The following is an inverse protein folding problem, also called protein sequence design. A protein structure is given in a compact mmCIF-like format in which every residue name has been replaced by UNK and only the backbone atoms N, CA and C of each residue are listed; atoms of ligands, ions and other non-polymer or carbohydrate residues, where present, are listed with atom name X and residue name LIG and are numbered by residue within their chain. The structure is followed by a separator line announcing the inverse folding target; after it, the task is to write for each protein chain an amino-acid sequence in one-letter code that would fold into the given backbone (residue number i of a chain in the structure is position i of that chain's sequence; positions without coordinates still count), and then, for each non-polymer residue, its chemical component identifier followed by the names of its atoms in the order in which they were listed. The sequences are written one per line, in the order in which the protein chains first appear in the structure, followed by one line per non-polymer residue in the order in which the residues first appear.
data_IF_357034288407
#
_entry.id   IF_357034288407
#
_cell.length_a   1.000
_cell.length_b   1.000
_cell.length_c   1.000
_cell.angle_alpha   90.00
_cell.angle_beta   90.00
_cell.angle_gamma   90.00
#
_symmetry.space_group_name_H-M   'P 1'
#
loop_
_entity.id
_entity.type
_entity.pdbx_description
1 polymer ?
#
# COMPACT_ATOMS: atom_id res chain seq x y z
N UNK A 1 -43.72 -38.56 6.81
CA UNK A 1 -42.99 -37.78 5.66
C UNK A 1 -41.13 -37.48 6.03
N UNK A 2 -40.00 -38.35 5.30
CA UNK A 2 -38.84 -37.99 5.87
C UNK A 2 -38.32 -36.73 5.14
N UNK A 3 -37.45 -35.48 5.93
CA UNK A 3 -37.02 -34.16 5.14
C UNK A 3 -35.94 -35.02 4.51
N UNK A 4 -35.61 -34.51 3.22
CA UNK A 4 -34.37 -34.63 2.16
C UNK A 4 -33.74 -33.93 2.26
N UNK A 5 -32.23 -34.34 2.78
CA UNK A 5 -31.10 -33.88 2.96
C UNK A 5 -30.73 -33.69 2.08
N UNK A 6 -30.32 -32.14 1.18
CA UNK A 6 -30.21 -31.43 0.10
C UNK A 6 -28.49 -30.98 0.46
N UNK A 7 -27.68 -32.25 0.37
CA UNK A 7 -26.29 -32.11 0.60
C UNK A 7 -25.82 -30.84 -0.88
N UNK A 8 -26.04 -29.74 -0.71
CA UNK A 8 -25.44 -28.89 -1.93
C UNK A 8 -23.97 -28.73 -2.38
N UNK A 9 -23.87 -29.32 -3.08
CA UNK A 9 -22.12 -29.09 -4.14
C UNK A 9 -21.47 -27.83 -4.08
N UNK A 10 -19.93 -28.02 -3.75
CA UNK A 10 -19.20 -26.45 -3.36
C UNK A 10 -19.47 -25.58 -4.45
N UNK A 11 -19.54 -25.89 -5.87
CA UNK A 11 -19.97 -24.73 -6.96
C UNK A 11 -21.15 -24.38 -6.52
N UNK A 12 -22.05 -24.21 -6.45
CA UNK A 12 -23.99 -24.13 -5.63
C UNK A 12 -23.74 -23.01 -4.91
N UNK A 13 -22.62 -23.85 -3.43
CA UNK A 13 -22.43 -22.06 -2.56
C UNK A 13 -21.66 -21.09 -3.06
N UNK A 14 -20.35 -21.60 -3.95
CA UNK A 14 -20.09 -20.38 -4.46
C UNK A 14 -20.97 -19.62 -5.19
N UNK A 15 -21.39 -20.45 -6.27
CA UNK A 15 -22.53 -19.52 -7.41
C UNK A 15 -23.45 -18.77 -6.25
N UNK A 16 -24.12 -19.10 -5.43
CA UNK A 16 -25.15 -18.08 -4.26
C UNK A 16 -24.41 -17.53 -3.49
N UNK A 17 -23.25 -17.24 -3.15
CA UNK A 17 -22.18 -16.31 -2.47
C UNK A 17 -22.06 -15.25 -3.34
N UNK A 18 -21.84 -15.35 -4.64
CA UNK A 18 -21.77 -14.47 -5.88
C UNK A 18 -22.99 -13.77 -5.99
N UNK A 19 -24.13 -14.76 -5.73
CA UNK A 19 -25.93 -13.94 -6.31
C UNK A 19 -25.84 -12.85 -5.40
N UNK A 20 -25.29 -13.48 -4.38
CA UNK A 20 -25.63 -12.89 -2.96
C UNK A 20 -24.87 -11.13 -2.63
N UNK A 21 -23.75 -11.17 -3.32
CA UNK A 21 -22.29 -9.89 -3.39
C UNK A 21 -23.34 -9.55 -4.29
N UNK A 22 -23.90 -10.02 -5.70
CA UNK A 22 -24.57 -8.79 -6.64
C UNK A 22 -25.91 -8.06 -6.18
N UNK A 23 -26.78 -9.14 -5.13
CA UNK A 23 -27.95 -8.68 -5.34
C UNK A 23 -28.20 -7.24 -3.89
N UNK A 24 -26.98 -7.25 -3.34
CA UNK A 24 -26.13 -6.10 -2.39
C UNK A 24 -25.68 -4.57 -3.24
N UNK A 25 -25.48 -4.99 -4.32
CA UNK A 25 -24.96 -3.67 -4.91
C UNK A 25 -25.76 -3.15 -6.25
N UNK A 26 -27.69 -3.62 -6.35
CA UNK A 26 -28.58 -3.34 -7.41
C UNK A 26 -29.71 -1.77 -6.68
N UNK A 27 -29.40 -0.50 -7.19
CA UNK A 27 -30.21 0.20 -6.44
C UNK A 27 -32.06 -0.22 -6.51
N UNK A 28 -32.50 -0.07 -5.33
CA UNK A 28 -33.81 -0.57 -5.04
C UNK A 28 -34.47 1.23 -5.70
N UNK A 29 -35.26 1.02 -7.09
CA UNK A 29 -36.10 2.42 -7.55
C UNK A 29 -37.42 2.43 -6.53
N UNK A 30 -37.10 3.45 -5.98
CA UNK A 30 -38.69 3.90 -5.87
C UNK A 30 -38.56 5.78 -5.59
N UNK A 31 -39.07 5.78 -6.62
CA UNK A 31 -40.07 7.32 -6.85
C UNK A 31 -39.87 8.42 -5.80
N UNK A 32 -39.09 9.50 -6.25
CA UNK A 32 -39.14 10.87 -6.01
C UNK A 32 -39.46 11.99 -6.74
N UNK A 33 -40.31 12.56 -7.10
CA UNK A 33 -40.89 13.67 -7.84
C UNK A 33 -39.93 14.38 -8.24
N UNK A 34 -40.24 14.96 -9.32
CA UNK A 34 -39.62 16.34 -10.32
C UNK A 34 -40.07 17.69 -9.29
N UNK A 35 -39.00 18.26 -8.82
CA UNK A 35 -39.48 19.38 -8.81
C UNK A 35 -38.34 20.17 -9.69
N UNK A 36 -38.80 20.78 -10.63
CA UNK A 36 -37.84 22.36 -11.28
C UNK A 36 -37.40 23.34 -10.28
N UNK A 37 -36.50 24.03 -10.37
CA UNK A 37 -36.08 25.46 -10.18
C UNK A 37 -34.92 25.51 -11.28
N UNK A 38 -34.98 26.70 -12.15
CA UNK A 38 -34.92 27.03 -13.11
C UNK A 38 -33.64 28.07 -13.87
N UNK A 39 -32.16 27.70 -14.56
CA UNK A 39 -31.24 28.75 -15.32
C UNK A 39 -31.38 29.78 -15.29
N UNK A 40 -30.92 30.59 -15.19
CA UNK A 40 -30.83 31.60 -15.90
C UNK A 40 -30.49 33.23 -14.31
N UNK A 41 -29.15 33.62 -14.61
CA UNK A 41 -28.83 34.98 -14.09
C UNK A 41 -27.64 35.22 -14.52
N UNK A 42 -27.24 35.59 -15.76
CA UNK A 42 -26.03 36.47 -15.61
C UNK A 42 -26.18 37.66 -15.23
N UNK A 43 -24.79 38.18 -14.45
CA UNK A 43 -24.54 39.45 -14.00
C UNK A 43 -23.30 40.25 -14.78
N UNK A 44 -23.38 41.47 -15.67
CA UNK A 44 -22.65 41.93 -16.51
C UNK A 44 -22.95 43.23 -15.75
N UNK A 45 -21.97 44.16 -15.65
CA UNK A 45 -21.89 45.66 -15.64
C UNK A 45 -22.03 46.25 -14.02
N UNK A 46 -20.57 46.66 -13.72
CA UNK A 46 -20.20 47.54 -12.89
C UNK A 46 -19.15 48.64 -13.59
N UNK A 47 -19.48 49.66 -13.50
CA UNK A 47 -18.28 50.49 -14.19
C UNK A 47 -17.36 51.48 -13.20
N UNK A 48 -16.44 51.89 -14.02
CA UNK A 48 -15.54 52.65 -13.05
C UNK A 48 -15.81 54.11 -12.97
N UNK A 49 -15.54 54.89 -12.07
CA UNK A 49 -15.20 56.43 -12.23
C UNK A 49 -13.35 56.28 -12.41
N UNK A 50 -13.11 57.12 -13.71
CA UNK A 50 -11.64 57.95 -13.64
C UNK A 50 -11.16 59.30 -13.22
N UNK A 51 -10.15 59.56 -12.78
CA UNK A 51 -9.09 60.70 -12.67
C UNK A 51 -8.19 60.29 -12.08
N UNK A 52 -7.14 60.12 -12.50
CA UNK A 52 -6.33 61.32 -13.09
C UNK A 52 -5.40 62.03 -12.66
N UNK A 53 -3.73 61.72 -13.04
CA UNK A 53 -2.55 62.39 -13.21
C UNK A 53 -1.60 61.59 -13.32
N UNK A 54 -0.28 62.30 -14.29
CA UNK A 54 0.64 61.63 -15.34
C UNK A 54 1.67 61.32 -14.34
N UNK A 55 2.71 60.46 -14.81
CA UNK A 55 3.85 60.59 -14.87
C UNK A 55 4.82 59.48 -15.62
N UNK A 56 5.44 59.98 -16.48
CA UNK A 56 6.69 59.51 -17.30
C UNK A 56 7.12 57.83 -16.85
N UNK A 57 7.80 57.50 -18.30
CA UNK A 57 8.38 56.63 -18.88
C UNK A 57 10.16 56.54 -18.14
N UNK A 58 10.32 55.39 -17.25
CA UNK A 58 11.66 55.03 -17.46
C UNK A 58 12.05 53.25 -17.65
N UNK A 59 13.07 53.39 -18.13
CA UNK A 59 13.69 52.38 -18.63
C UNK A 59 14.05 51.51 -17.34
N UNK A 60 14.13 49.74 -18.00
CA UNK A 60 13.81 48.18 -16.76
C UNK A 60 15.25 48.83 -16.33
N UNK A 61 15.28 48.24 -15.11
CA UNK A 61 16.81 48.36 -14.75
C UNK A 61 17.12 46.65 -14.87
N UNK A 62 18.66 46.75 -14.82
CA UNK A 62 19.52 45.15 -15.62
C UNK A 62 19.43 44.17 -14.17
N UNK A 63 19.68 42.92 -15.05
CA UNK A 63 20.09 41.57 -14.49
C UNK A 63 20.50 42.05 -13.28
N UNK A 64 20.15 41.33 -11.78
CA UNK A 64 20.70 41.17 -10.92
C UNK A 64 20.51 39.81 -10.92
N UNK A 65 21.97 38.54 -11.22
CA UNK A 65 22.22 37.74 -11.00
C UNK A 65 21.96 37.21 -9.84
N UNK A 66 20.81 36.53 -9.10
CA UNK A 66 20.91 35.97 -7.72
C UNK A 66 21.35 34.65 -7.66
N UNK A 67 22.62 34.59 -7.53
CA UNK A 67 23.67 33.36 -7.14
C UNK A 67 22.66 32.79 -5.94
N UNK A 68 22.00 31.67 -6.32
CA UNK A 68 21.91 30.82 -4.97
C UNK A 68 22.57 30.49 -4.14
N UNK A 69 22.74 30.50 -3.14
CA UNK A 69 23.91 30.30 -1.93
C UNK A 69 23.70 28.59 -1.65
N UNK A 70 24.57 27.54 -1.44
CA UNK A 70 24.71 26.26 -1.19
C UNK A 70 24.74 26.32 0.28
N UNK A 71 23.09 26.82 0.92
CA UNK A 71 22.75 26.39 2.44
C UNK A 71 22.01 24.78 2.67
N UNK A 72 21.31 24.34 1.44
CA UNK A 72 20.60 23.43 1.37
C UNK A 72 21.26 22.08 1.61
N UNK A 73 22.62 21.89 0.53
CA UNK A 73 23.64 21.04 0.43
C UNK A 73 23.35 19.91 1.30
N UNK A 74 23.54 20.74 2.90
CA UNK A 74 24.02 20.21 4.08
C UNK A 74 22.45 19.54 5.21
N UNK A 75 21.68 20.51 5.11
CA UNK A 75 20.31 19.85 5.09
C UNK A 75 19.78 18.53 4.32
N UNK A 76 20.07 18.40 3.39
CA UNK A 76 19.65 17.92 2.39
C UNK A 76 20.36 16.70 2.71
N UNK A 77 21.81 16.33 2.79
CA UNK A 77 22.90 15.79 3.34
C UNK A 77 22.26 15.08 4.85
N UNK A 78 22.12 15.63 5.60
CA UNK A 78 21.55 15.14 7.14
C UNK A 78 19.92 14.66 6.71
N UNK A 79 19.19 15.38 6.26
CA UNK A 79 18.21 14.39 5.71
C UNK A 79 18.19 13.20 5.11
N UNK A 80 19.15 13.03 4.25
CA UNK A 80 19.60 11.61 3.40
C UNK A 80 19.97 10.78 4.49
N UNK A 81 21.13 11.19 5.36
CA UNK A 81 21.29 11.14 6.45
C UNK A 81 20.68 10.14 7.80
N UNK A 82 19.43 10.75 7.85
CA UNK A 82 18.29 10.74 8.91
C UNK A 82 17.75 9.26 8.52
N UNK A 83 17.47 9.22 7.31
CA UNK A 83 16.40 8.42 6.57
C UNK A 83 17.26 6.97 7.15
N UNK A 84 18.64 6.64 6.21
CA UNK A 84 19.35 5.69 6.43
C UNK A 84 19.49 4.75 7.82
N UNK A 85 19.04 5.74 8.91
CA UNK A 85 19.63 4.91 10.31
C UNK A 85 18.08 4.00 10.86
N UNK A 86 17.03 4.99 10.18
CA UNK A 86 16.03 4.24 10.11
C UNK A 86 15.87 2.45 9.39
N UNK A 87 16.59 2.52 8.50
CA UNK A 87 16.44 0.87 7.84
C UNK A 87 16.67 -0.28 8.84
N UNK A 88 18.39 0.11 9.58
CA UNK A 88 19.03 -0.86 10.38
C UNK A 88 17.97 -0.59 11.90
N UNK A 89 17.46 -0.06 11.72
CA UNK A 89 16.69 -0.25 13.09
C UNK A 89 15.30 -0.44 12.92
N UNK A 90 14.60 -0.05 11.56
CA UNK A 90 13.77 -1.27 11.00
C UNK A 90 14.06 -2.79 10.88
N UNK A 91 15.68 -3.11 10.62
CA UNK A 91 16.04 -4.57 10.55
C UNK A 91 16.00 -4.94 11.47
N UNK A 92 16.22 -4.92 12.58
CA UNK A 92 16.71 -4.79 14.28
C UNK A 92 15.65 -5.13 15.02
N UNK A 93 14.26 -4.29 14.00
CA UNK A 93 12.56 -4.53 15.05
C UNK A 93 12.37 -5.78 14.67
N UNK A 94 12.97 -5.84 13.42
CA UNK A 94 12.17 -7.23 12.35
C UNK A 94 12.96 -8.27 12.86
N UNK A 95 13.55 -8.44 13.34
CA UNK A 95 14.35 -9.80 13.87
C UNK A 95 13.02 -10.39 15.05
N UNK A 96 12.53 -9.28 15.54
CA UNK A 96 10.65 -10.11 16.38
C UNK A 96 10.06 -11.05 15.53
N UNK A 97 10.06 -10.50 14.44
CA UNK A 97 9.53 -11.65 12.96
C UNK A 97 10.12 -13.16 12.61
N UNK A 98 10.98 -13.34 13.60
CA UNK A 98 11.77 -14.71 13.04
C UNK A 98 12.68 -14.45 12.35
N UNK A 99 13.02 -12.93 11.45
CA UNK A 99 13.76 -13.06 10.39
C UNK A 99 14.69 -12.13 10.44
N UNK A 100 16.14 -12.64 10.11
CA UNK A 100 17.05 -12.67 10.98
C UNK A 100 18.09 -12.01 9.48
N UNK A 101 18.85 -10.59 9.34
CA UNK A 101 19.34 -10.27 9.25
C UNK A 101 21.13 -10.48 9.59
N UNK A 102 22.08 -10.68 9.03
CA UNK A 102 23.64 -10.51 9.63
C UNK A 102 23.79 -8.53 9.44
N UNK A 103 24.27 -8.54 10.87
CA UNK A 103 24.59 -6.96 10.96
C UNK A 103 25.51 -6.70 9.50
N UNK A 104 26.53 -7.92 9.34
CA UNK A 104 27.46 -7.26 7.92
C UNK A 104 26.37 -7.29 6.47
N UNK A 105 25.16 -8.11 6.55
CA UNK A 105 24.75 -8.02 5.44
C UNK A 105 24.08 -6.79 5.84
N UNK A 106 23.30 -6.03 6.96
CA UNK A 106 22.81 -5.04 6.83
C UNK A 106 23.54 -3.30 6.44
N UNK A 107 24.50 -3.62 6.79
CA UNK A 107 25.73 -2.54 6.58
C UNK A 107 25.82 -2.46 5.25
N UNK A 108 25.91 -3.64 4.71
CA UNK A 108 26.41 -4.09 2.92
C UNK A 108 25.18 -3.32 2.27
N UNK A 109 23.75 -3.31 2.59
CA UNK A 109 22.64 -3.51 2.53
C UNK A 109 22.57 -1.78 2.44
N UNK A 110 22.83 -1.31 3.91
CA UNK A 110 23.12 0.33 4.04
C UNK A 110 23.60 0.97 3.39
N UNK A 111 25.05 0.48 2.95
CA UNK A 111 25.93 1.40 2.01
C UNK A 111 25.58 1.33 0.65
N UNK A 112 24.91 0.35 0.08
CA UNK A 112 24.33 -0.30 -1.22
C UNK A 112 23.02 0.97 -1.41
N UNK A 113 22.38 0.86 -0.37
CA UNK A 113 21.15 1.99 -0.66
C UNK A 113 21.40 3.46 -0.64
N UNK A 114 22.37 3.73 0.31
CA UNK A 114 23.13 5.48 0.15
C UNK A 114 23.34 5.56 -1.07
N UNK A 115 24.32 4.85 -1.43
CA UNK A 115 24.84 4.67 -3.49
C UNK A 115 23.74 5.54 -4.29
N UNK A 116 22.44 4.25 -4.11
CA UNK A 116 21.25 4.39 -5.11
C UNK A 116 20.44 5.37 -4.41
N UNK A 117 20.40 6.08 -3.62
CA UNK A 117 19.77 6.89 -3.39
C UNK A 117 20.38 8.59 -4.08
N UNK A 118 21.58 8.45 -3.53
CA UNK A 118 22.10 9.26 -4.71
C UNK A 118 22.70 9.60 -5.89
N UNK A 119 22.91 8.06 -6.59
CA UNK A 119 22.72 7.94 -8.22
C UNK A 119 21.32 8.78 -8.44
N UNK A 120 20.39 8.35 -8.33
CA UNK A 120 19.17 8.63 -8.67
C UNK A 120 18.38 10.05 -7.86
N UNK A 121 18.97 10.37 -6.99
CA UNK A 121 18.36 11.82 -6.71
C UNK A 121 17.07 11.50 -6.05
N UNK A 122 17.28 10.67 -5.07
CA UNK A 122 15.46 10.19 -4.25
C UNK A 122 15.80 10.93 -3.20
N UNK A 123 14.73 11.72 -2.62
CA UNK A 123 14.08 12.13 -1.18
C UNK A 123 14.60 11.54 -0.04
N UNK A 124 13.71 10.21 -0.19
CA UNK A 124 13.95 8.85 0.60
C UNK A 124 14.01 7.35 0.08
N UNK A 125 14.74 6.69 0.26
CA UNK A 125 14.85 5.37 0.16
C UNK A 125 14.49 4.55 0.90
N UNK A 126 13.82 3.04 0.76
CA UNK A 126 13.28 1.80 2.36
C UNK A 126 14.18 0.95 1.24
N UNK A 127 14.65 -0.13 2.05
CA UNK A 127 14.38 -1.04 1.96
C UNK A 127 12.83 -2.08 1.88
N UNK A 128 12.33 -2.25 0.94
CA UNK A 128 11.10 -2.82 0.44
C UNK A 128 11.52 -4.15 1.61
N UNK A 129 12.08 -5.01 1.33
CA UNK A 129 12.27 -6.61 2.02
C UNK A 129 12.81 -7.48 0.79
N UNK A 130 12.84 -8.59 1.39
CA UNK A 130 13.11 -9.91 0.45
C UNK A 130 12.67 -11.29 0.57
N UNK A 131 12.13 -11.32 -0.95
CA UNK A 131 11.88 -12.44 -1.30
C UNK A 131 12.82 -13.81 -1.65
N UNK A 132 12.22 -15.06 -1.12
CA UNK A 132 12.88 -15.77 -0.67
C UNK A 132 13.11 -17.14 -2.03
N UNK A 133 13.87 -17.52 -2.80
CA UNK A 133 14.31 -18.05 -3.59
C UNK A 133 14.64 -19.41 -3.54
N UNK A 134 14.68 -20.14 -4.13
CA UNK A 134 15.58 -21.43 -4.46
C UNK A 134 16.76 -21.52 -4.65
N UNK A 135 17.32 -20.72 -5.29
CA UNK A 135 18.79 -20.84 -5.63
C UNK A 135 19.55 -19.33 -4.98
N UNK A 136 18.85 -17.92 -5.73
CA UNK A 136 18.93 -17.07 -4.82
C UNK A 136 17.61 -16.43 -4.45
N UNK A 137 18.11 -15.39 -3.27
CA UNK A 137 16.36 -14.32 -2.60
C UNK A 137 16.55 -12.97 -3.74
N UNK A 138 15.78 -12.88 -3.63
CA UNK A 138 15.51 -11.08 -4.34
C UNK A 138 15.56 -10.57 -2.97
N UNK A 139 16.61 -9.29 -3.40
CA UNK A 139 16.29 -8.27 -2.30
C UNK A 139 15.60 -6.80 -2.98
N UNK A 140 14.78 -5.74 -2.35
CA UNK A 140 13.73 -5.16 -3.14
C UNK A 140 14.27 -3.80 -2.29
N UNK A 141 14.38 -2.93 -2.87
CA UNK A 141 14.28 -1.26 -2.83
C UNK A 141 13.59 -0.33 -3.42
N UNK A 142 12.82 0.19 -2.57
CA UNK A 142 12.10 1.61 -3.49
C UNK A 142 12.63 2.97 -3.22
N UNK A 143 12.25 3.70 -4.08
CA UNK A 143 12.48 5.39 -3.54
C UNK A 143 11.48 5.70 -4.76
N UNK A 144 11.29 7.47 -3.91
CA UNK A 144 10.51 8.37 -4.36
C UNK A 144 11.00 10.06 -4.58
N UNK A 145 11.12 10.40 -5.46
CA UNK A 145 11.27 11.95 -5.41
C UNK A 145 10.80 13.56 -4.92
N UNK A 146 9.29 13.32 -5.22
CA UNK A 146 8.63 14.25 -5.14
C UNK A 146 7.39 13.75 -4.18
N UNK A 147 6.69 12.70 -4.75
CA UNK A 147 5.35 12.05 -4.43
C UNK A 147 5.76 10.72 -3.71
N UNK A 148 5.07 10.87 -2.30
CA UNK A 148 5.41 9.02 -1.90
C UNK A 148 4.59 8.44 -2.54
N UNK A 149 3.58 8.20 -2.71
CA UNK A 149 2.99 7.49 -3.74
C UNK A 149 3.19 7.38 -4.87
N UNK A 150 2.89 8.10 -6.02
CA UNK A 150 2.88 7.54 -7.35
C UNK A 150 4.49 7.93 -7.69
N UNK A 151 5.33 8.29 -7.44
CA UNK A 151 7.00 8.54 -7.66
C UNK A 151 7.71 7.43 -7.30
N UNK A 152 6.99 6.53 -6.89
CA UNK A 152 8.00 5.12 -6.23
C UNK A 152 8.42 4.37 -7.41
N UNK A 153 9.76 3.98 -7.48
CA UNK A 153 10.90 3.50 -8.04
C UNK A 153 11.19 2.26 -7.69
N UNK A 154 10.83 1.39 -8.06
CA UNK A 154 11.45 -0.37 -7.52
C UNK A 154 12.72 -0.30 -7.85
N UNK A 155 13.74 -1.28 -7.59
CA UNK A 155 14.88 -2.02 -7.82
C UNK A 155 14.88 -3.16 -6.96
N UNK A 156 15.67 -4.06 -8.10
CA UNK A 156 15.97 -5.42 -7.04
C UNK A 156 17.22 -6.13 -6.87
N UNK A 157 17.97 -6.82 -6.72
CA UNK A 157 19.14 -7.30 -6.08
C UNK A 157 19.11 -8.49 -5.73
N UNK A 158 19.47 -9.08 -6.65
CA UNK A 158 20.22 -11.05 -5.55
C UNK A 158 21.48 -10.32 -4.85
N UNK A 159 22.52 -9.57 -4.72
CA UNK A 159 24.08 -9.38 -3.38
C UNK A 159 23.82 -8.10 -3.15
N UNK A 160 22.59 -7.66 -2.85
CA UNK A 160 22.47 -6.41 -2.04
C UNK A 160 23.72 -5.13 -2.11
N UNK A 161 24.51 -5.75 -3.89
CA UNK A 161 25.18 -4.30 -3.88
C UNK A 161 25.14 -3.83 -5.48
N UNK A 162 24.51 -4.83 -6.57
CA UNK A 162 23.91 -4.30 -7.45
C UNK A 162 22.37 -4.68 -8.01
N UNK A 163 22.03 -3.35 -8.19
CA UNK A 163 20.38 -3.00 -7.97
C UNK A 163 20.04 -2.99 -9.94
N UNK A 164 19.27 -3.73 -9.87
CA UNK A 164 18.48 -3.62 -11.49
C UNK A 164 17.22 -2.73 -11.03
N UNK A 165 17.07 -2.15 -11.85
CA UNK A 165 15.63 -1.82 -12.13
C UNK A 165 14.37 -2.66 -12.17
N UNK A 166 13.70 -2.46 -11.65
CA UNK A 166 12.25 -3.45 -11.78
C UNK A 166 11.47 -2.85 -12.64
N UNK A 167 11.22 -3.46 -14.06
CA UNK A 167 10.07 -3.01 -14.92
C UNK A 167 8.55 -2.99 -14.05
N UNK A 168 7.54 -2.28 -15.07
CA UNK A 168 6.48 -2.13 -14.35
C UNK A 168 5.53 -3.36 -14.21
N UNK A 169 4.67 -3.67 -13.04
CA UNK A 169 4.02 -4.67 -13.21
C UNK A 169 2.79 -4.80 -14.62
N UNK A 170 3.11 -5.48 -15.60
CA UNK A 170 1.76 -5.95 -16.11
C UNK A 170 0.57 -6.26 -16.04
N UNK A 171 -0.60 -6.05 -16.62
CA UNK A 171 -1.84 -6.38 -16.33
C UNK A 171 -1.95 -8.16 -16.51
N UNK A 172 -1.53 -8.30 -17.51
CA UNK A 172 -1.11 -10.20 -18.01
C UNK A 172 -0.53 -10.73 -16.81
N UNK A 173 0.77 -9.92 -16.38
CA UNK A 173 1.20 -11.15 -15.06
C UNK A 173 0.88 -10.54 -13.76
N UNK A 174 0.00 -9.82 -13.22
CA UNK A 174 -0.80 -9.64 -12.20
C UNK A 174 -2.14 -10.14 -12.21
N UNK A 175 -2.45 -11.30 -13.17
CA UNK A 175 -3.51 -11.97 -13.13
C UNK A 175 -3.22 -13.08 -13.27
N UNK A 176 -1.95 -13.62 -13.99
CA UNK A 176 -1.28 -15.18 -13.43
C UNK A 176 -0.23 -15.37 -12.10
N UNK A 177 -0.30 -14.39 -11.61
CA UNK A 177 0.45 -14.65 -10.53
C UNK A 177 0.26 -15.46 -9.38
N UNK A 178 -1.58 -14.80 -9.26
CA UNK A 178 -1.55 -15.54 -7.94
C UNK A 178 -2.58 -17.32 -8.56
N UNK A 179 -2.30 -17.73 -9.64
CA UNK A 179 -2.54 -18.79 -10.22
C UNK A 179 -1.33 -19.45 -10.14
N UNK A 180 0.46 -19.10 -9.67
CA UNK A 180 1.48 -19.58 -9.99
C UNK A 180 2.15 -19.47 -8.46
N UNK A 181 1.20 -20.97 -8.18
CA UNK A 181 2.07 -21.53 -6.96
C UNK A 181 3.39 -22.07 -6.66
N UNK A 182 4.60 -22.11 -7.72
CA UNK A 182 5.66 -22.56 -7.73
C UNK A 182 6.64 -21.40 -6.86
N UNK A 183 7.49 -21.78 -6.54
CA UNK A 183 8.71 -20.36 -5.61
C UNK A 183 9.53 -19.57 -6.53
N UNK A 184 9.90 -19.26 -6.36
CA UNK A 184 10.93 -18.04 -6.58
C UNK A 184 12.38 -19.45 -7.14
N UNK A 185 12.97 -19.06 -8.20
CA UNK A 185 13.99 -19.61 -8.28
C UNK A 185 15.45 -18.65 -8.09
N UNK A 186 15.34 -17.52 -8.64
CA UNK A 186 16.47 -16.43 -8.04
C UNK A 186 16.98 -16.01 -9.43
N UNK A 187 16.40 -16.36 -10.84
CA UNK A 187 16.92 -16.24 -12.16
C UNK A 187 15.97 -15.39 -12.66
N UNK A 188 15.64 -13.87 -13.19
CA UNK A 188 15.09 -13.14 -13.38
C UNK A 188 14.77 -13.42 -15.12
N UNK A 189 15.86 -14.37 -15.62
CA UNK A 189 15.35 -14.53 -16.96
C UNK A 189 14.48 -16.01 -17.34
N UNK A 190 14.31 -16.64 -16.27
CA UNK A 190 13.37 -17.77 -16.02
C UNK A 190 12.25 -17.32 -16.65
N UNK A 191 11.52 -18.11 -17.35
CA UNK A 191 10.00 -18.50 -17.81
C UNK A 191 9.80 -19.41 -17.52
N UNK A 192 8.82 -19.44 -16.81
CA UNK A 192 7.60 -20.62 -15.98
C UNK A 192 6.19 -20.58 -17.32
N UNK A 193 5.91 -22.40 -17.11
CA UNK A 193 4.79 -22.62 -17.89
C UNK A 193 3.19 -22.42 -16.73
N UNK A 194 2.38 -21.64 -16.83
CA UNK A 194 1.59 -21.26 -15.77
C UNK A 194 0.51 -22.11 -16.47
N UNK A 195 -0.25 -23.07 -15.68
CA UNK A 195 -1.71 -23.78 -16.23
C UNK A 195 -2.74 -23.10 -15.70
N UNK A 196 -3.33 -22.74 -16.72
CA UNK A 196 -4.31 -21.92 -16.81
C UNK A 196 -5.87 -23.32 -16.36
N UNK A 197 -6.71 -23.48 -15.84
CA UNK A 197 -7.78 -24.54 -15.79
C UNK A 197 -9.38 -23.49 -16.58
N UNK A 198 -10.10 -24.53 -17.13
CA UNK A 198 -11.03 -23.98 -17.96
C UNK A 198 -12.27 -23.13 -16.59
N UNK A 199 -12.23 -23.06 -15.80
CA UNK A 199 -13.20 -22.71 -14.65
C UNK A 199 -12.28 -21.03 -14.16
N UNK A 200 -11.07 -20.75 -14.56
CA UNK A 200 -10.22 -19.70 -14.54
C UNK A 200 -11.26 -18.70 -15.26
N UNK A 201 -11.80 -17.33 -14.50
CA UNK A 201 -12.18 -15.93 -14.70
C UNK A 201 -11.21 -15.17 -14.64
N UNK A 202 -10.05 -15.54 -14.30
CA UNK A 202 -8.97 -14.29 -14.36
C UNK A 202 -8.99 -13.57 -15.65
N UNK A 203 -9.10 -13.94 -16.32
CA UNK A 203 -9.21 -13.28 -17.86
C UNK A 203 -10.42 -12.92 -18.77
N UNK A 204 -11.57 -12.95 -17.78
CA UNK A 204 -12.78 -12.15 -17.76
C UNK A 204 -13.88 -13.36 -18.30
N UNK A 205 -13.61 -14.09 -19.25
CA UNK A 205 -14.42 -14.93 -19.95
C UNK A 205 -13.90 -16.91 -19.47
N UNK A 206 -14.87 -17.16 -18.95
CA UNK A 206 -14.36 -19.10 -18.89
C UNK A 206 -13.73 -19.85 -20.25
N UNK A 207 -12.57 -20.32 -20.00
CA UNK A 207 -12.10 -20.93 -21.11
C UNK A 207 -12.28 -22.37 -20.98
N UNK A 208 -12.99 -22.42 -22.65
CA UNK A 208 -13.40 -23.69 -23.03
C UNK A 208 -12.25 -24.97 -22.82
N UNK A 209 -11.04 -24.69 -22.77
CA UNK A 209 -9.88 -25.65 -22.96
C UNK A 209 -8.84 -25.12 -21.83
N UNK A 210 -7.89 -25.82 -21.16
CA UNK A 210 -6.93 -25.59 -19.94
C UNK A 210 -5.81 -24.87 -20.76
N UNK A 211 -5.28 -23.82 -21.28
CA UNK A 211 -4.45 -22.85 -21.50
C UNK A 211 -3.07 -22.85 -21.15
N UNK A 212 -1.79 -23.41 -21.19
CA UNK A 212 -0.33 -22.79 -20.82
C UNK A 212 0.08 -21.53 -21.51
N UNK A 213 0.22 -20.79 -20.47
CA UNK A 213 0.46 -19.40 -20.46
C UNK A 213 2.24 -19.40 -20.09
N UNK A 214 2.90 -18.34 -20.23
CA UNK A 214 4.21 -18.15 -19.95
C UNK A 214 4.27 -17.15 -19.34
N UNK A 215 5.01 -16.52 -18.32
CA UNK A 215 5.55 -15.75 -17.23
C UNK A 215 6.78 -15.57 -17.19
N UNK A 216 7.36 -14.80 -17.55
CA UNK A 216 8.86 -14.35 -17.00
C UNK A 216 9.09 -14.32 -15.56
N UNK A 217 10.22 -14.84 -14.53
CA UNK A 217 10.18 -14.56 -13.24
C UNK A 217 10.57 -12.67 -13.00
N UNK A 218 11.29 -12.21 -13.69
CA UNK A 218 11.34 -10.44 -13.52
C UNK A 218 9.68 -9.91 -13.20
N UNK A 219 9.07 -10.69 -14.74
CA UNK A 219 7.50 -9.83 -14.36
C UNK A 219 6.92 -10.44 -13.11
N UNK A 220 6.88 -11.28 -13.28
CA UNK A 220 6.48 -12.31 -11.71
C UNK A 220 6.49 -11.56 -10.59
N UNK A 221 8.25 -11.30 -10.71
CA UNK A 221 8.54 -10.58 -9.41
C UNK A 221 7.69 -9.16 -9.34
N UNK A 222 8.06 -8.43 -10.13
CA UNK A 222 7.28 -7.25 -10.46
C UNK A 222 5.99 -7.21 -9.97
N UNK A 223 5.11 -7.83 -10.49
CA UNK A 223 3.55 -8.27 -10.27
C UNK A 223 3.07 -8.47 -8.87
N UNK A 224 3.96 -9.56 -7.85
CA UNK A 224 4.13 -9.77 -6.61
C UNK A 224 4.49 -8.72 -5.99
N UNK A 225 5.31 -7.78 -6.13
CA UNK A 225 5.83 -6.56 -5.28
C UNK A 225 4.03 -6.01 -5.39
N UNK A 226 3.58 -5.68 -6.68
CA UNK A 226 3.07 -4.94 -6.63
C UNK A 226 1.47 -5.12 -5.75
N UNK A 227 1.12 -6.50 -6.12
CA UNK A 227 0.25 -7.29 -5.04
C UNK A 227 0.45 -6.85 -3.73
N UNK A 228 1.36 -7.39 -3.02
CA UNK A 228 1.74 -6.92 -1.49
C UNK A 228 1.88 -5.62 -1.61
N UNK A 229 2.00 -4.36 -2.25
CA UNK A 229 2.11 -3.21 -2.21
C UNK A 229 0.97 -2.75 -2.13
N UNK A 230 -0.08 -3.21 -3.14
CA UNK A 230 -1.30 -2.62 -3.28
C UNK A 230 -2.04 -3.31 -1.70
N UNK A 231 -2.27 -4.38 -1.23
CA UNK A 231 -2.68 -5.27 0.05
C UNK A 231 -2.66 -5.02 1.29
N UNK A 232 -1.18 -4.76 1.19
CA UNK A 232 -0.26 -4.43 3.05
C UNK A 232 0.34 -3.74 3.20
N UNK A 233 0.79 -2.80 2.45
CA UNK A 233 1.49 -1.67 2.61
C UNK A 233 0.65 -0.81 3.44
N UNK A 234 1.09 -0.29 5.00
CA UNK A 234 0.50 0.56 6.22
C UNK A 234 1.27 1.33 6.32
N UNK A 235 1.38 2.16 6.71
CA UNK A 235 1.39 3.22 7.53
C UNK A 235 0.33 3.53 8.30
N UNK A 236 0.59 4.97 9.52
CA UNK A 236 -0.32 5.10 10.53
C UNK A 236 -0.73 6.35 10.29
N UNK A 237 -1.91 6.28 10.84
CA UNK A 237 -2.84 7.81 10.74
C UNK A 237 -2.04 9.06 10.80
N UNK A 238 -1.84 9.94 9.86
CA UNK A 238 -1.77 11.53 10.21
C UNK A 238 -0.05 11.34 9.86
N UNK A 239 0.31 10.48 9.39
CA UNK A 239 2.30 10.31 8.84
C UNK A 239 1.97 10.54 7.55
N UNK A 240 1.24 10.46 6.71
CA UNK A 240 0.80 11.09 5.12
C UNK A 240 0.32 12.41 5.28
N UNK A 241 0.38 13.58 4.23
CA UNK A 241 -0.66 14.68 4.24
C UNK A 241 -0.72 14.98 2.38
N UNK A 242 -1.88 14.87 2.30
CA UNK A 242 -2.09 15.33 0.86
C UNK A 242 -2.65 17.08 0.67
N UNK A 243 -1.17 17.63 0.04
CA UNK A 243 -0.94 19.08 -0.31
C UNK A 243 -2.33 19.34 -1.01
N UNK A 244 -2.54 20.40 -1.29
CA UNK A 244 -3.19 20.90 -2.11
C UNK A 244 -2.93 21.23 -3.68
N UNK A 245 -2.18 20.89 -4.45
CA UNK A 245 -1.40 20.28 -5.40
C UNK A 245 -2.35 19.16 -5.85
N UNK A 246 -2.36 18.27 -5.05
CA UNK A 246 -2.86 16.83 -5.44
C UNK A 246 -1.71 15.22 -4.46
N UNK A 247 -0.15 16.11 -4.48
CA UNK A 247 0.70 15.41 -4.34
C UNK A 247 0.65 15.10 -3.05
N UNK A 248 1.21 13.64 -2.13
CA UNK A 248 1.20 13.12 -1.43
C UNK A 248 2.45 13.30 -0.71
N UNK A 249 2.75 13.91 0.77
CA UNK A 249 4.09 13.92 1.18
C UNK A 249 4.18 13.67 2.71
N UNK A 250 5.11 13.10 3.04
CA UNK A 250 5.07 12.51 4.42
C UNK A 250 5.06 14.22 5.30
N UNK A 251 4.10 13.88 6.61
CA UNK A 251 4.07 14.64 7.57
C UNK A 251 5.12 15.07 8.41
N UNK A 252 5.33 16.51 8.73
CA UNK A 252 6.65 17.05 9.65
C UNK A 252 5.75 17.02 10.43
N UNK A 253 4.82 16.88 11.22
CA UNK A 253 3.50 17.33 12.10
C UNK A 253 3.45 15.84 13.02
N UNK A 254 3.54 15.36 12.47
CA UNK A 254 3.32 13.43 12.64
C UNK A 254 4.27 13.62 13.85
N UNK A 255 3.51 12.83 15.53
CA UNK A 255 4.46 13.06 16.13
C UNK A 255 4.16 11.80 16.94
N UNK A 256 3.46 10.69 16.23
CA UNK A 256 3.01 9.66 16.45
C UNK A 256 2.01 9.27 16.86
N UNK A 257 1.27 8.32 16.81
CA UNK A 257 -0.06 7.24 17.75
C UNK A 257 0.73 7.49 18.90
N UNK A 258 -0.87 8.20 19.83
CA UNK A 258 -0.89 7.88 21.44
C UNK A 258 -1.26 6.06 21.75
N UNK A 259 -0.75 5.64 22.53
CA UNK A 259 -1.22 4.32 23.58
C UNK A 259 -2.44 3.96 22.66
N UNK A 260 -3.28 4.74 23.25
CA UNK A 260 -4.87 4.42 23.25
C UNK A 260 -5.37 4.53 21.47
N UNK A 261 -5.08 5.48 20.88
CA UNK A 261 -4.80 5.17 19.02
C UNK A 261 -4.41 3.96 18.56
N UNK A 262 -3.32 3.75 19.52
CA UNK A 262 -2.75 2.30 18.41
C UNK A 262 -3.45 1.45 18.55
N UNK A 263 -4.21 0.83 19.60
CA UNK A 263 -4.58 -0.33 19.58
C UNK A 263 -5.95 -0.55 18.87
N UNK A 264 -6.50 0.49 18.13
CA UNK A 264 -7.34 0.58 17.48
C UNK A 264 -6.78 0.38 15.56
N UNK A 265 -7.57 -0.48 15.01
CA UNK A 265 -6.92 -1.30 13.97
C UNK A 265 -7.22 0.03 13.06
N UNK A 266 -7.86 0.68 12.70
CA UNK A 266 -8.51 2.38 12.10
C UNK A 266 -7.55 3.16 12.25
N UNK A 267 -6.80 3.21 13.10
CA UNK A 267 -6.01 4.31 13.02
C UNK A 267 -4.68 3.87 11.99
N UNK A 268 -4.30 2.64 11.38
CA UNK A 268 -3.64 1.98 10.43
C UNK A 268 -4.40 2.59 8.97
N UNK A 269 -3.88 3.04 8.07
CA UNK A 269 -3.99 3.11 6.58
C UNK A 269 -3.57 2.44 5.61
N UNK A 270 -3.91 1.52 4.73
CA UNK A 270 -3.01 1.28 3.35
C UNK A 270 -2.52 2.57 2.51
N UNK A 271 -1.24 1.81 2.19
CA UNK A 271 -0.06 2.73 1.73
C UNK A 271 -0.51 2.75 0.00
N UNK A 272 -1.75 2.71 -0.33
CA UNK A 272 -1.95 3.02 -2.02
C UNK A 272 -2.95 4.07 -2.12
N UNK A 273 -3.14 4.29 -3.65
CA UNK A 273 -4.64 4.65 -3.86
C UNK A 273 -5.64 4.10 -3.51
N UNK A 274 -6.62 4.86 -2.84
CA UNK A 274 -8.15 4.42 -2.18
C UNK A 274 -8.55 4.34 -3.46
N UNK A 275 -9.03 2.68 -2.83
CA UNK A 275 -10.29 1.58 -3.59
C UNK A 275 -11.34 2.27 -2.77
N UNK A 276 -11.89 2.00 -2.10
CA UNK A 276 -13.11 2.71 -1.47
C UNK A 276 -13.43 4.38 -2.26
N UNK A 277 -14.56 4.77 -2.53
CA UNK A 277 -14.77 5.54 -2.27
C UNK A 277 -14.84 6.88 -1.50
N UNK A 278 -14.22 8.12 -1.80
CA UNK A 278 -14.39 9.10 -0.87
C UNK A 278 -15.74 9.61 0.39
N UNK A 279 -16.16 9.10 -0.24
CA UNK A 279 -17.31 9.31 0.94
C UNK A 279 -17.82 8.06 1.58
N UNK A 280 -17.18 7.24 1.58
CA UNK A 280 -17.63 5.83 2.61
C UNK A 280 -16.09 6.24 3.39
N UNK A 281 -14.72 6.72 3.07
CA UNK A 281 -14.06 7.27 4.13
C UNK A 281 -14.38 8.47 5.20
N UNK A 282 -15.01 9.60 4.61
CA UNK A 282 -15.91 10.49 5.08
C UNK A 282 -16.42 10.28 6.46
N UNK A 283 -17.47 9.30 6.24
CA UNK A 283 -18.63 8.97 7.64
C UNK A 283 -17.74 8.02 8.34
N UNK A 284 -16.54 7.59 8.26
CA UNK A 284 -15.95 6.43 8.85
C UNK A 284 -15.88 6.99 10.83
N UNK A 285 -15.58 8.32 10.75
CA UNK A 285 -15.08 9.07 12.11
C UNK A 285 -15.54 11.26 12.35
N UNK A 286 -15.95 10.82 13.35
CA UNK A 286 -16.14 12.19 14.00
C UNK A 286 -15.22 13.23 13.42
N UNK A 287 -14.56 12.43 13.99
CA UNK A 287 -13.21 13.69 13.99
C UNK A 287 -12.01 13.96 12.17
N UNK A 288 -13.09 13.29 11.61
CA UNK A 288 -12.20 13.55 9.88
C UNK A 288 -11.75 14.54 9.66
N UNK A 289 -10.97 14.35 8.91
CA UNK A 289 -9.77 15.26 8.25
C UNK A 289 -8.93 15.09 6.99
N UNK A 290 -9.85 14.98 5.70
CA UNK A 290 -9.78 15.43 4.26
C UNK A 290 -8.41 14.87 4.07
N UNK A 291 -7.48 16.15 4.64
CA UNK A 291 -5.95 15.80 3.95
C UNK A 291 -4.77 15.16 4.80
N UNK A 292 -5.54 14.18 5.66
CA UNK A 292 -4.45 13.13 6.28
C UNK A 292 -5.56 12.21 6.32
N UNK A 293 -6.93 12.16 6.42
CA UNK A 293 -7.76 10.39 6.18
C UNK A 293 -7.87 10.49 4.70
N UNK A 294 -7.24 10.85 3.57
CA UNK A 294 -7.62 10.23 2.18
C UNK A 294 -7.22 8.75 1.83
N UNK A 295 -6.37 7.78 2.68
CA UNK A 295 -6.15 6.85 2.54
C UNK A 295 -7.18 5.94 3.04
N UNK A 296 -7.57 4.30 2.74
CA UNK A 296 -8.69 3.34 3.13
C UNK A 296 -8.13 2.81 4.54
N UNK A 297 -8.73 2.93 5.70
CA UNK A 297 -8.22 2.58 6.76
C UNK A 297 -8.48 0.69 7.02
N UNK A 298 -7.06 -0.07 7.72
CA UNK A 298 -6.90 -1.32 7.81
C UNK A 298 -8.74 -2.16 7.89
N UNK A 299 -9.80 -1.82 8.91
CA UNK A 299 -10.55 -2.05 9.49
C UNK A 299 -11.61 -2.75 8.75
N UNK A 300 -11.81 -2.28 7.81
CA UNK A 300 -12.33 -2.32 6.36
C UNK A 300 -11.94 -3.91 5.25
N UNK A 301 -10.71 -4.12 5.98
CA UNK A 301 -10.58 -5.38 5.09
C UNK A 301 -10.93 -6.69 5.76
N UNK A 302 -11.37 -7.56 4.59
CA UNK A 302 -12.38 -8.71 4.62
C UNK A 302 -11.48 -10.16 4.87
N UNK A 303 -12.00 -11.01 5.58
CA UNK A 303 -12.34 -10.81 7.00
C UNK A 303 -11.50 -9.80 7.34
N UNK A 304 -12.97 -9.73 8.48
CA UNK A 304 -12.45 -9.61 10.19
C UNK A 304 -11.36 -10.03 10.88
N UNK A 305 -10.63 -9.66 11.25
CA UNK A 305 -9.44 -10.52 11.71
C UNK A 305 -8.75 -11.00 11.12
N UNK A 306 -8.02 -10.57 9.82
CA UNK A 306 -6.93 -10.72 8.92
C UNK A 306 -5.62 -10.03 9.01
N UNK A 307 -5.72 -9.23 10.20
CA UNK A 307 -4.50 -8.70 10.83
C UNK A 307 -4.01 -8.83 12.42
N UNK A 308 -2.77 -9.04 12.63
CA UNK A 308 -2.55 -9.22 13.92
C UNK A 308 -1.90 -8.41 14.30
N UNK A 309 -2.80 -7.54 15.28
CA UNK A 309 -2.06 -6.11 15.71
C UNK A 309 -1.45 -6.59 17.28
N UNK A 310 -0.42 -6.14 17.89
CA UNK A 310 0.54 -6.49 18.64
C UNK A 310 1.09 -5.49 19.07
N UNK A 311 0.72 -5.20 20.65
CA UNK A 311 1.50 -3.94 21.60
C UNK A 311 2.36 -4.95 22.03
N UNK A 312 3.41 -4.18 22.09
CA UNK A 312 4.92 -4.41 23.02
C UNK A 312 4.08 -4.42 24.48
N UNK A 313 4.97 -4.90 26.02
CA UNK A 313 4.09 -4.81 27.06
C UNK A 313 4.62 -3.31 27.88
N UNK A 314 5.77 -2.95 26.96
CA UNK A 314 6.15 -1.65 27.41
C UNK A 314 5.41 -0.65 26.61
N UNK A 315 3.91 -0.94 25.98
CA UNK A 315 2.92 0.06 25.24
C UNK A 315 4.29 0.92 24.35
N UNK A 316 4.86 0.87 23.59
CA UNK A 316 6.52 1.56 23.16
C UNK A 316 6.45 1.11 21.73
N UNK A 317 5.67 0.24 21.20
CA UNK A 317 5.58 -0.41 20.38
C UNK A 317 4.65 -1.19 19.69
N UNK A 318 3.54 -0.97 18.80
CA UNK A 318 2.75 -1.52 18.13
C UNK A 318 3.30 -2.12 16.73
N UNK A 319 2.81 -3.40 16.50
CA UNK A 319 3.47 -4.12 15.28
C UNK A 319 2.72 -4.64 14.55
N UNK A 320 2.39 -4.34 13.55
CA UNK A 320 1.12 -5.53 12.68
C UNK A 320 1.78 -6.47 11.62
N UNK A 321 1.22 -7.73 11.80
CA UNK A 321 1.05 -8.55 10.63
C UNK A 321 0.28 -9.23 10.01
N UNK A 322 0.15 -9.28 8.61
CA UNK A 322 -0.81 -9.76 7.80
C UNK A 322 -0.50 -11.40 8.00
N UNK A 323 -2.36 -11.67 7.75
CA UNK A 323 -2.31 -13.31 7.89
C UNK A 323 -2.58 -13.49 5.97
N UNK A 324 -2.89 -12.58 5.45
CA UNK A 324 -2.82 -12.93 3.87
C UNK A 324 -1.81 -12.87 3.52
N UNK A 325 -0.68 -12.21 3.62
CA UNK A 325 0.74 -12.15 3.13
C UNK A 325 1.62 -12.42 4.58
N UNK A 326 1.76 -13.54 4.56
CA UNK A 326 2.45 -14.36 5.84
C UNK A 326 4.15 -13.81 5.20
N UNK A 327 5.23 -13.12 6.15
CA UNK A 327 6.14 -12.55 5.89
C UNK A 327 6.06 -10.88 6.48
N UNK A 328 4.72 -10.35 6.23
CA UNK A 328 4.72 -9.13 6.24
C UNK A 328 5.03 -8.36 7.74
N UNK A 329 6.06 -7.48 8.07
CA UNK A 329 5.81 -6.95 9.04
C UNK A 329 6.03 -5.18 9.17
N UNK A 330 4.69 -4.58 9.91
CA UNK A 330 5.20 -3.61 10.44
C UNK A 330 5.12 -3.09 11.43
N UNK A 331 5.90 -1.98 11.93
CA UNK A 331 5.81 -1.39 12.73
C UNK A 331 5.90 0.12 13.34
N UNK A 332 5.90 0.59 14.43
CA UNK A 332 5.27 1.86 14.71
C UNK A 332 5.76 2.13 16.15
N UNK A 333 6.74 3.12 16.17
CA UNK A 333 7.15 3.44 17.80
C UNK A 333 6.45 4.66 18.19
N UNK A 334 5.65 3.99 18.66
CA UNK A 334 4.74 5.56 19.81
C UNK A 334 5.11 6.21 20.16
N UNK A 335 4.14 7.61 19.85
CA UNK A 335 4.90 8.80 20.27
C UNK A 335 6.01 9.46 19.72
N UNK A 336 6.36 9.15 18.97
CA UNK A 336 7.26 8.98 18.01
C UNK A 336 7.11 9.58 16.34
N UNK A 337 7.52 9.95 15.39
CA UNK A 337 7.29 9.91 14.15
C UNK A 337 7.72 8.54 13.37
N UNK A 338 8.46 7.41 14.56
CA UNK A 338 9.15 6.56 13.36
C UNK A 338 8.20 5.48 13.22
N UNK A 339 7.98 4.90 12.13
CA UNK A 339 7.22 3.67 11.47
C UNK A 339 8.17 3.09 10.63
N UNK A 340 7.72 2.01 10.19
CA UNK A 340 8.27 1.16 8.89
C UNK A 340 8.10 -0.01 8.79
N UNK A 341 8.06 -0.72 7.30
CA UNK A 341 8.05 -1.96 7.44
C UNK A 341 8.80 -2.69 6.60
N UNK A 342 8.67 -3.71 6.40
CA UNK A 342 9.77 -4.82 5.82
C UNK A 342 9.13 -6.22 5.41
N UNK A 343 9.18 -6.83 4.55
CA UNK A 343 8.56 -8.02 3.59
C UNK A 343 9.64 -9.26 3.78
N UNK A 344 9.23 -9.81 4.42
CA UNK A 344 10.48 -11.00 4.47
C UNK A 344 9.35 -12.87 3.71
N UNK A 345 9.00 -12.93 2.77
CA UNK A 345 8.53 -14.06 2.75
C UNK A 345 8.70 -14.61 1.21
N UNK A 346 8.21 -15.73 0.80
CA UNK A 346 7.81 -16.52 -0.45
C UNK A 346 7.32 -16.10 -1.63
N UNK A 347 6.46 -14.29 -1.71
CA UNK A 347 5.85 -13.87 -2.22
C UNK A 347 4.50 -14.50 -2.70
N UNK A 348 3.69 -15.24 -1.83
CA UNK A 348 2.77 -16.30 -1.75
C UNK A 348 1.43 -15.60 -1.11
N UNK A 349 0.58 -15.53 -1.63
CA UNK A 349 -0.66 -15.19 -0.93
C UNK A 349 -1.33 -16.38 -0.55
N UNK A 350 -1.85 -16.22 0.65
CA UNK A 350 -2.55 -17.34 1.54
C UNK A 350 -3.98 -17.08 1.38
N UNK A 351 -4.44 -17.59 0.71
CA UNK A 351 -5.97 -17.75 -0.17
C UNK A 351 -6.83 -18.56 1.53
N UNK A 352 -6.47 -19.25 2.64
CA UNK A 352 -6.96 -20.08 3.29
C UNK A 352 -7.47 -18.90 4.67
N UNK A 353 -7.11 -17.90 4.47
CA UNK A 353 -7.54 -16.88 6.03
C UNK A 353 -8.55 -16.48 6.23
N UNK A 354 -9.97 -16.42 5.49
CA UNK A 354 -11.45 -16.71 6.25
C UNK A 354 -11.90 -17.93 6.31
N UNK A 355 -10.90 -19.52 6.07
CA UNK A 355 -11.13 -20.49 6.87
C UNK A 355 -10.57 -20.98 7.47
N UNK A 356 -9.45 -20.04 8.24
CA UNK A 356 -9.11 -20.32 9.34
C UNK A 356 -9.54 -19.59 10.39
N UNK A 357 -10.04 -18.31 10.35
CA UNK A 357 -10.93 -17.60 10.96
C UNK A 357 -11.45 -18.11 11.13
N UNK A 358 -13.05 -18.55 10.20
CA UNK A 358 -14.04 -19.23 10.71
C UNK A 358 -14.02 -20.37 11.15
N UNK A 359 -12.81 -21.18 11.44
CA UNK A 359 -12.75 -22.38 12.29
C UNK A 359 -12.80 -21.93 13.73
N UNK A 360 -12.49 -20.53 13.80
CA UNK A 360 -12.63 -20.60 15.14
C UNK A 360 -13.56 -19.55 16.07
N UNK A 361 -14.40 -19.10 14.55
CA UNK A 361 -15.95 -18.86 15.18
C UNK A 361 -17.01 -19.97 16.04
N UNK A 362 -17.09 -21.03 15.17
CA UNK A 362 -18.05 -21.84 16.45
C UNK A 362 -18.02 -22.09 17.73
N UNK A 363 -16.67 -22.04 18.12
CA UNK A 363 -16.59 -22.66 19.84
C UNK A 363 -16.97 -21.44 20.42
N UNK A 364 -16.62 -19.85 20.01
CA UNK A 364 -16.69 -18.61 20.64
C UNK A 364 -18.73 -18.56 20.99
N UNK A 365 -19.26 -18.49 20.21
CA UNK A 365 -20.60 -18.37 20.41
C UNK A 365 -21.51 -19.82 21.71
N UNK A 366 -20.81 -20.92 21.13
CA UNK A 366 -21.71 -21.80 22.10
C UNK A 366 -21.24 -21.43 23.31
N UNK A 367 -19.77 -21.07 23.50
CA UNK A 367 -19.19 -21.26 25.10
C UNK A 367 -19.76 -19.35 25.88
N UNK A 368 -20.18 -18.56 25.38
CA UNK A 368 -20.91 -18.12 25.72
C UNK A 368 -23.05 -17.68 25.61
N UNK A 369 -23.25 -18.39 24.89
CA UNK A 369 -24.48 -18.94 24.86
C UNK A 369 -25.25 -19.84 25.96
N UNK A 370 -24.66 -20.75 26.30
CA UNK A 370 -24.78 -21.43 27.49
C UNK A 370 -25.58 -22.73 27.24
N UNK A 371 -25.45 -23.54 26.40
CA UNK A 371 -25.55 -24.59 25.94
C UNK A 371 -24.85 -26.07 25.80
#
# INVERSE_FOLDING_TARGET
MRPRNVTRTMSELYQLFQVLATARSAPRDRTASEMDVPSGLTFDKFAAPSTGERRALSRPPRDVGAKFKPRDQRAVAELSKMNLDEVLDTLHLSEQSGHLISTEEGLVLNNSLLILQNENHFRKIFFWGRIFGTDNDYYVAYGYRSDAMHDRVFYYSTNCVNWGLLPLPTDYAKKLVPLCTARFQGDPALVLDVLLEKDEIAFGEPLTEPQVRKLKEEDRLSATIHLINHEVLVVPRGALYKRADGAIVESLAFEGLTPLEAREIKNFLHYRVPTQKWNTNLLTRDDYNFAMDFLDPLDVDIPEGCWLLNLTVSEDTVVLKSLYWPGMFFYHLLKTPRYGFVYFGNGIKCLDVPFFLNGLYPIYEDFFQGK
#
